data_IF_369962934523
#
_entry.id   IF_369962934523
#
_cell.length_a   1.000
_cell.length_b   1.000
_cell.length_c   1.000
_cell.angle_alpha   90.00
_cell.angle_beta   90.00
_cell.angle_gamma   90.00
#
_symmetry.space_group_name_H-M   'P 1'
#
loop_
_entity.id
_entity.type
_entity.pdbx_description
1 polymer ?
#
# COMPACT_ATOMS: atom_id res chain seq x y z
N UNK A 1 12.43 12.58 10.14
CA UNK A 1 12.34 10.54 9.77
C UNK A 1 13.80 10.16 10.47
N UNK A 2 14.15 8.95 10.45
CA UNK A 2 15.38 8.61 11.54
C UNK A 2 15.77 6.69 9.99
N UNK A 3 17.30 7.06 10.03
CA UNK A 3 17.99 5.96 9.57
C UNK A 3 18.04 4.86 9.77
N UNK A 4 16.56 4.31 10.21
CA UNK A 4 16.73 3.10 10.89
C UNK A 4 16.04 1.70 9.71
N UNK A 5 16.74 1.11 9.61
CA UNK A 5 16.04 -0.43 8.73
C UNK A 5 16.72 -1.49 9.12
N UNK A 6 16.17 -2.35 9.45
CA UNK A 6 16.52 -3.64 9.93
C UNK A 6 15.65 -5.02 9.36
N UNK A 7 15.84 -5.43 8.79
CA UNK A 7 15.48 -6.39 7.27
C UNK A 7 14.59 -5.97 6.57
N UNK A 8 14.70 -4.74 6.08
CA UNK A 8 14.05 -3.94 5.03
C UNK A 8 14.47 -4.53 3.82
N UNK A 9 12.98 -4.93 3.59
CA UNK A 9 12.76 -5.54 1.92
C UNK A 9 13.42 -4.16 0.66
N UNK A 10 14.00 -5.20 0.16
CA UNK A 10 14.31 -4.51 -1.57
C UNK A 10 13.83 -5.69 -2.10
N UNK A 11 13.08 -5.18 -3.53
CA UNK A 11 12.28 -5.78 -4.64
C UNK A 11 13.17 -6.42 -5.67
N UNK A 12 14.13 -5.14 -6.70
CA UNK A 12 15.17 -5.82 -7.16
C UNK A 12 16.68 -5.06 -7.23
N UNK A 13 17.22 -5.54 -8.23
CA UNK A 13 18.74 -5.61 -7.86
C UNK A 13 19.39 -4.70 -8.33
N UNK A 14 18.27 -3.46 -9.40
CA UNK A 14 19.02 -2.15 -9.29
C UNK A 14 17.81 -1.06 -8.72
N UNK A 15 17.94 0.08 -8.26
CA UNK A 15 16.95 1.11 -7.53
C UNK A 15 16.31 1.55 -8.53
N UNK A 16 14.89 1.51 -8.62
CA UNK A 16 14.30 2.45 -9.85
C UNK A 16 12.72 2.71 -9.09
N UNK A 17 11.96 3.15 -9.50
CA UNK A 17 11.02 3.94 -9.39
C UNK A 17 9.53 2.60 -9.83
N UNK A 18 9.30 2.11 -9.29
CA UNK A 18 8.77 0.70 -9.28
C UNK A 18 6.87 0.87 -9.92
N UNK A 19 6.20 2.34 -8.76
CA UNK A 19 5.19 2.67 -9.26
C UNK A 19 5.13 3.84 -8.77
N UNK A 20 4.40 5.12 -9.41
CA UNK A 20 3.93 6.06 -8.53
C UNK A 20 2.89 6.41 -9.54
N UNK A 21 1.64 7.49 -8.74
CA UNK A 21 0.63 8.48 -9.73
C UNK A 21 -0.27 8.75 -8.37
N UNK A 22 -1.56 9.50 -9.33
CA UNK A 22 -2.23 10.62 -8.58
C UNK A 22 -3.00 9.58 -7.62
N UNK A 23 -2.78 9.06 -6.15
CA UNK A 23 -3.56 8.29 -5.48
C UNK A 23 -4.88 8.38 -5.73
N UNK A 24 -5.33 10.15 -4.66
CA UNK A 24 -6.65 10.94 -4.73
C UNK A 24 -6.11 12.50 -3.92
N UNK A 25 -7.31 12.77 -4.24
CA UNK A 25 -7.37 14.42 -3.88
C UNK A 25 -8.39 14.80 -3.36
N UNK A 26 -7.68 15.71 -2.83
CA UNK A 26 -8.21 17.23 -1.94
C UNK A 26 -8.55 16.02 -0.50
N UNK A 27 -8.63 15.58 -0.24
CA UNK A 27 -9.09 15.07 1.36
C UNK A 27 -7.43 14.46 1.90
N UNK A 28 -6.53 14.75 1.98
CA UNK A 28 -5.17 15.34 2.95
C UNK A 28 -5.23 16.98 3.35
N UNK A 29 -5.19 16.80 5.25
CA UNK A 29 -5.02 18.32 5.58
C UNK A 29 -6.49 19.00 5.53
N UNK A 30 -7.95 18.24 5.67
CA UNK A 30 -9.02 18.67 5.21
C UNK A 30 -9.55 19.09 6.75
N UNK A 31 -9.69 20.90 7.11
CA UNK A 31 -9.95 21.20 8.05
C UNK A 31 -11.69 20.58 8.35
N UNK A 32 -12.08 20.49 9.49
CA UNK A 32 -13.03 20.39 10.14
C UNK A 32 -13.78 19.11 10.49
N UNK A 33 -12.38 17.85 9.76
CA UNK A 33 -12.40 16.16 9.79
C UNK A 33 -12.23 16.27 11.10
N UNK A 34 -11.68 16.76 12.19
CA UNK A 34 -11.86 16.39 13.68
C UNK A 34 -12.75 17.15 14.45
N UNK A 35 -14.13 17.71 13.91
CA UNK A 35 -14.95 18.10 14.74
C UNK A 35 -15.94 16.38 14.49
N UNK A 36 -16.89 16.97 15.50
CA UNK A 36 -17.81 16.01 15.84
C UNK A 36 -18.63 15.74 14.80
N UNK A 37 -19.10 14.30 14.59
CA UNK A 37 -18.91 13.30 13.10
C UNK A 37 -19.92 13.78 12.35
N UNK A 38 -21.08 14.32 12.52
CA UNK A 38 -22.01 15.49 11.84
C UNK A 38 -21.56 16.46 10.51
N UNK A 39 -20.35 17.45 11.55
CA UNK A 39 -19.70 18.41 10.96
C UNK A 39 -18.54 17.75 10.54
N UNK A 40 -18.04 16.80 10.92
CA UNK A 40 -16.88 15.90 9.77
C UNK A 40 -16.91 15.47 8.81
N UNK A 41 -18.22 14.79 9.05
CA UNK A 41 -18.98 14.32 7.36
C UNK A 41 -19.30 15.06 6.44
N UNK A 42 -19.73 16.01 6.69
CA UNK A 42 -20.35 17.59 6.12
C UNK A 42 -18.71 18.55 5.21
N UNK A 43 -17.93 17.80 6.26
CA UNK A 43 -16.08 18.70 5.72
C UNK A 43 -15.48 17.97 4.74
N UNK A 44 -15.76 16.21 5.09
CA UNK A 44 -15.20 15.34 3.79
C UNK A 44 -16.49 15.42 2.53
N UNK A 45 -17.39 15.66 2.39
CA UNK A 45 -18.09 15.54 1.98
C UNK A 45 -18.01 16.79 0.56
N UNK A 46 -17.62 18.12 1.48
CA UNK A 46 -17.18 19.50 1.00
C UNK A 46 -16.02 19.15 -0.18
N UNK A 47 -14.91 18.17 0.10
CA UNK A 47 -14.03 18.10 -0.24
C UNK A 47 -13.54 16.78 -0.73
N UNK A 48 -15.19 16.09 -1.25
CA UNK A 48 -15.11 15.05 -2.48
C UNK A 48 -14.42 13.83 -1.45
N UNK A 49 -14.57 13.44 -0.05
CA UNK A 49 -14.25 12.51 0.62
C UNK A 49 -15.60 11.25 0.34
N UNK A 50 -15.86 9.91 0.85
CA UNK A 50 -16.65 9.50 0.71
C UNK A 50 -16.52 9.00 2.53
N UNK A 51 -17.77 9.01 3.14
CA UNK A 51 -18.34 8.75 4.62
C UNK A 51 -18.81 7.23 4.36
N UNK A 52 -18.61 6.19 5.35
CA UNK A 52 -19.11 5.10 5.46
C UNK A 52 -19.78 4.98 6.82
N UNK A 53 -21.11 4.35 6.47
CA UNK A 53 -22.05 3.67 8.01
C UNK A 53 -20.94 2.65 8.12
N UNK A 54 -20.91 2.95 9.74
CA UNK A 54 -20.52 1.97 10.25
C UNK A 54 -21.43 0.98 10.85
N UNK A 55 -21.27 -0.47 11.04
CA UNK A 55 -22.20 -1.20 11.40
C UNK A 55 -21.51 -2.46 12.25
N UNK A 56 -21.53 -1.89 13.71
CA UNK A 56 -20.72 -2.29 14.84
C UNK A 56 -21.64 -1.77 16.29
N UNK A 57 -21.67 -2.75 17.10
CA UNK A 57 -22.27 -2.65 18.27
C UNK A 57 -21.70 -2.21 19.29
N UNK A 58 -20.97 -0.80 18.78
CA UNK A 58 -20.67 0.20 19.68
C UNK A 58 -21.25 1.79 19.71
N UNK A 59 -20.98 2.28 20.58
CA UNK A 59 -21.21 4.00 20.40
C UNK A 59 -20.60 4.61 19.42
N UNK A 60 -20.89 5.23 18.25
CA UNK A 60 -20.19 5.90 17.10
C UNK A 60 -19.39 6.23 17.58
N UNK A 61 -19.50 7.38 18.79
CA UNK A 61 -18.12 8.35 19.28
C UNK A 61 -16.89 7.59 19.61
N UNK A 62 -16.94 6.54 19.82
CA UNK A 62 -16.09 5.81 20.01
C UNK A 62 -15.57 4.99 19.01
N UNK A 63 -15.98 4.81 17.64
CA UNK A 63 -15.60 4.57 16.27
C UNK A 63 -14.17 5.37 15.87
N UNK A 64 -12.97 4.69 15.77
CA UNK A 64 -11.75 5.63 15.18
C UNK A 64 -12.52 6.20 13.80
N UNK A 65 -12.33 7.54 13.87
CA UNK A 65 -12.79 8.67 12.58
C UNK A 65 -12.04 7.74 11.32
N UNK A 66 -11.19 7.24 10.89
CA UNK A 66 -10.63 6.61 10.20
C UNK A 66 -11.76 5.26 9.62
N UNK A 67 -12.29 4.66 10.33
CA UNK A 67 -13.59 3.72 9.66
C UNK A 67 -14.53 4.49 8.71
N UNK A 68 -14.60 5.58 9.59
CA UNK A 68 -15.83 6.55 8.39
C UNK A 68 -15.07 6.96 7.53
N UNK A 69 -13.89 7.45 7.22
CA UNK A 69 -13.44 8.67 6.26
C UNK A 69 -12.09 8.04 6.00
N UNK A 70 -11.29 7.95 4.67
CA UNK A 70 -9.94 8.02 4.28
C UNK A 70 -9.07 9.78 4.91
N UNK A 71 -10.29 10.88 4.58
CA UNK A 71 -9.76 12.27 5.06
C UNK A 71 -9.04 12.16 6.30
N UNK A 72 -7.85 13.37 6.29
CA UNK A 72 -6.90 13.37 7.36
C UNK A 72 -7.37 14.74 7.51
N UNK A 73 -7.15 15.10 8.82
CA UNK A 73 -7.01 16.44 9.37
C UNK A 73 -5.63 17.21 9.04
N UNK A 74 -5.46 18.39 9.26
CA UNK A 74 -4.17 18.90 8.99
C UNK A 74 -3.29 19.11 10.04
N UNK A 75 -3.52 18.51 11.47
CA UNK A 75 -2.91 18.26 12.32
C UNK A 75 -2.67 16.71 12.34
N UNK A 76 -3.33 16.00 12.08
CA UNK A 76 -2.48 14.49 11.16
C UNK A 76 -1.87 14.54 10.75
N UNK A 77 -2.28 15.43 9.17
CA UNK A 77 -1.03 15.15 7.98
C UNK A 77 0.57 16.03 8.63
N UNK A 78 -0.16 16.90 9.72
CA UNK A 78 1.45 17.42 10.11
C UNK A 78 2.36 16.35 11.51
N UNK A 79 1.73 15.84 11.88
CA UNK A 79 2.42 14.39 12.77
C UNK A 79 3.12 13.36 12.00
N UNK A 80 2.41 13.19 10.84
CA UNK A 80 2.78 12.25 9.65
C UNK A 80 3.76 12.70 8.67
N UNK A 81 4.18 13.69 8.63
CA UNK A 81 4.80 14.33 7.32
C UNK A 81 5.21 15.60 7.41
N UNK A 82 5.11 16.27 8.84
CA UNK A 82 6.02 17.26 9.90
C UNK A 82 5.65 18.61 9.43
N UNK A 83 4.75 19.07 8.64
CA UNK A 83 3.92 20.06 8.04
C UNK A 83 2.72 19.71 7.62
N UNK A 84 1.61 20.78 7.96
CA UNK A 84 0.47 20.36 6.99
C UNK A 84 0.53 20.64 5.93
N UNK A 85 -0.50 20.19 4.89
CA UNK A 85 -0.64 20.41 3.24
C UNK A 85 -2.72 20.60 3.61
N UNK A 86 -2.81 21.27 3.41
CA UNK A 86 -3.94 21.69 3.31
C UNK A 86 -5.20 21.25 2.06
N UNK A 87 -5.85 20.80 2.25
CA UNK A 87 -6.66 20.14 0.62
C UNK A 87 -5.86 19.46 -0.28
N UNK A 88 -5.01 18.41 0.37
CA UNK A 88 -3.88 17.83 -0.55
C UNK A 88 -4.43 17.05 -1.23
N UNK A 89 -3.53 16.37 -2.63
CA UNK A 89 -3.81 14.77 -2.73
C UNK A 89 -2.46 14.21 -2.50
N UNK A 90 -3.19 12.92 -2.93
CA UNK A 90 -1.83 11.97 -2.03
C UNK A 90 -1.59 11.28 -3.22
N UNK A 91 -0.40 11.39 -3.32
CA UNK A 91 1.01 10.25 -4.39
C UNK A 91 1.75 9.44 -3.99
N UNK A 92 1.42 7.91 -3.76
CA UNK A 92 2.04 7.27 -3.37
C UNK A 92 3.39 6.80 -3.94
N UNK A 93 4.34 6.78 -3.93
CA UNK A 93 5.34 6.49 -4.88
C UNK A 93 6.45 4.99 -4.40
N UNK A 94 6.32 3.70 -5.10
CA UNK A 94 6.65 2.65 -4.20
C UNK A 94 8.36 2.41 -5.22
N UNK A 95 9.09 2.32 -4.17
CA UNK A 95 10.83 2.51 -4.88
C UNK A 95 10.83 0.93 -4.60
N UNK A 96 12.33 0.15 -5.55
CA UNK A 96 12.25 -1.08 -5.53
C UNK A 96 13.79 -1.37 -4.22
N UNK A 97 14.11 -0.27 -3.77
CA UNK A 97 14.59 -0.46 -2.58
C UNK A 97 14.45 0.55 -1.49
N UNK A 98 14.50 0.13 -0.13
CA UNK A 98 14.23 1.19 1.36
C UNK A 98 14.64 2.72 1.19
N UNK A 99 14.42 3.67 1.45
CA UNK A 99 14.74 4.80 1.12
C UNK A 99 15.38 5.15 2.95
N UNK A 100 16.93 5.77 2.23
CA UNK A 100 17.16 6.40 3.96
C UNK A 100 16.32 7.65 4.55
N UNK A 101 15.42 7.22 5.61
CA UNK A 101 13.95 8.51 5.56
C UNK A 101 15.02 9.83 6.10
N UNK A 102 16.06 9.97 6.26
CA UNK A 102 16.75 11.16 6.51
C UNK A 102 17.00 11.95 5.50
N UNK A 103 17.19 10.94 4.45
CA UNK A 103 17.52 12.11 3.06
C UNK A 103 16.35 12.44 2.06
N UNK A 104 15.01 12.52 2.76
CA UNK A 104 14.05 12.13 2.05
C UNK A 104 13.48 14.00 2.01
N UNK A 105 12.94 14.37 1.01
CA UNK A 105 12.69 16.07 1.10
C UNK A 105 11.61 16.06 -0.04
N UNK A 106 11.01 17.35 0.06
CA UNK A 106 9.83 17.14 -1.10
C UNK A 106 10.80 18.19 -2.47
N UNK A 107 11.71 18.96 -1.86
CA UNK A 107 12.75 19.43 -3.02
C UNK A 107 13.07 18.09 -4.24
N UNK A 108 13.47 17.24 -3.43
CA UNK A 108 13.80 15.85 -4.27
C UNK A 108 12.96 15.32 -5.20
N UNK A 109 11.26 15.76 -5.63
CA UNK A 109 10.94 15.50 -6.45
C UNK A 109 10.33 16.53 -7.20
N UNK A 110 10.24 16.03 -8.64
CA UNK A 110 9.82 17.24 -9.87
C UNK A 110 8.57 16.80 -10.40
N UNK A 111 7.41 17.00 -10.55
CA UNK A 111 5.94 15.95 -10.69
C UNK A 111 6.02 17.28 -12.41
N UNK A 112 5.71 16.46 -13.62
CA UNK A 112 5.27 17.31 -14.55
C UNK A 112 3.64 16.73 -14.85
N UNK A 113 2.95 17.86 -15.12
CA UNK A 113 1.58 17.64 -15.51
C UNK A 113 1.07 17.48 -17.03
N UNK A 114 0.23 17.37 -17.14
CA UNK A 114 -0.43 17.17 -18.60
C UNK A 114 -0.34 18.41 -18.95
N UNK A 115 -1.12 19.45 -18.45
CA UNK A 115 -0.65 20.89 -18.71
C UNK A 115 0.75 21.55 -19.13
N UNK A 116 1.65 20.85 -18.89
CA UNK A 116 3.22 21.29 -18.84
C UNK A 116 3.84 21.78 -17.76
N UNK A 117 2.39 22.06 -16.89
CA UNK A 117 3.02 22.68 -15.44
C UNK A 117 4.56 21.48 -14.46
N UNK A 118 5.24 22.42 -13.90
CA UNK A 118 5.64 21.22 -13.02
C UNK A 118 6.01 21.95 -11.14
N UNK A 119 5.36 20.59 -11.15
CA UNK A 119 5.14 20.79 -9.38
C UNK A 119 6.11 20.21 -8.52
N UNK A 120 6.11 20.62 -7.60
CA UNK A 120 6.91 19.69 -6.20
C UNK A 120 5.61 19.67 -4.96
N UNK A 121 5.75 18.59 -4.84
CA UNK A 121 5.04 18.00 -3.04
C UNK A 121 5.06 19.24 -2.06
N UNK A 122 4.42 19.57 -1.17
CA UNK A 122 4.32 20.47 0.14
C UNK A 122 4.64 19.80 1.32
N UNK A 123 4.54 18.09 1.36
CA UNK A 123 5.09 17.49 2.09
C UNK A 123 5.51 16.19 1.89
N UNK A 124 6.44 15.41 2.12
CA UNK A 124 6.51 13.90 1.90
C UNK A 124 7.21 13.21 3.33
N UNK A 125 6.95 11.80 3.30
CA UNK A 125 7.11 10.83 3.96
C UNK A 125 6.92 9.73 4.28
N UNK A 126 7.53 8.68 4.76
CA UNK A 126 7.76 7.11 4.36
C UNK A 126 6.02 6.65 5.30
N UNK A 127 5.87 7.42 5.98
CA UNK A 127 3.99 7.21 6.53
C UNK A 127 3.48 7.03 5.33
N UNK A 128 2.29 5.60 5.28
CA UNK A 128 2.16 5.07 6.46
C UNK A 128 3.18 3.56 6.55
N UNK A 129 4.07 3.71 5.86
CA UNK A 129 5.30 2.75 5.59
C UNK A 129 6.52 2.79 6.44
N UNK A 130 6.14 2.75 8.03
CA UNK A 130 7.25 3.17 8.97
C UNK A 130 7.83 2.53 9.75
N UNK A 131 7.30 1.26 9.52
CA UNK A 131 8.11 0.04 10.03
C UNK A 131 9.26 -0.15 9.35
N UNK A 132 10.45 -0.64 10.51
CA UNK A 132 11.52 -1.04 9.89
C UNK A 132 12.13 -2.10 9.30
N UNK A 133 11.02 -3.08 8.91
CA UNK A 133 11.24 -3.92 7.76
C UNK A 133 11.09 -3.73 6.23
N UNK A 134 10.30 -2.14 6.40
CA UNK A 134 9.68 -1.35 4.86
C UNK A 134 10.27 -0.39 4.73
N UNK A 135 9.70 0.61 4.28
CA UNK A 135 10.43 2.05 3.68
C UNK A 135 10.72 1.91 2.29
N UNK A 136 10.58 0.57 1.49
CA UNK A 136 10.20 1.13 -0.26
C UNK A 136 9.14 2.16 -0.75
N UNK A 137 7.98 2.80 0.11
CA UNK A 137 7.29 3.47 -0.13
C UNK A 137 7.51 4.84 0.62
N UNK A 138 6.88 6.07 -0.11
CA UNK A 138 7.04 7.25 0.38
C UNK A 138 5.84 7.83 -0.36
N UNK A 139 4.84 8.66 0.65
CA UNK A 139 3.60 9.55 0.16
C UNK A 139 4.01 10.92 0.37
N UNK A 140 3.66 11.76 -0.93
CA UNK A 140 3.40 12.75 -1.33
C UNK A 140 2.15 13.85 -1.22
N UNK A 141 2.29 14.92 -0.57
CA UNK A 141 0.94 15.50 -0.50
C UNK A 141 1.15 16.88 -1.31
N UNK A 142 0.42 17.48 -2.15
CA UNK A 142 0.15 18.73 -2.47
C UNK A 142 -0.91 18.69 -3.65
N UNK A 143 -0.59 19.87 -4.42
CA UNK A 143 -1.78 19.58 -5.64
C UNK A 143 -1.22 19.17 -6.96
N UNK A 144 -1.60 18.23 -7.24
CA UNK A 144 -0.92 17.44 -8.35
C UNK A 144 -2.19 16.96 -9.15
N UNK A 145 -3.11 17.32 -9.10
CA UNK A 145 -4.37 16.89 -9.98
C UNK A 145 -5.84 17.03 -9.54
N UNK A 146 -6.79 16.99 -10.42
CA UNK A 146 -8.25 16.70 -10.23
C UNK A 146 -9.13 15.17 -10.12
N UNK A 147 -9.93 15.38 -10.06
CA UNK A 147 -11.27 14.02 -10.35
C UNK A 147 -11.46 14.07 -11.41
N UNK A 148 -11.31 14.49 -12.64
CA UNK A 148 -11.89 14.66 -14.06
C UNK A 148 -11.05 13.82 -14.55
N UNK A 149 -12.09 12.53 -15.26
CA UNK A 149 -11.55 11.57 -16.25
C UNK A 149 -10.66 12.14 -17.32
N UNK A 150 -8.89 11.14 -17.30
CA UNK A 150 -8.45 11.74 -18.28
C UNK A 150 -8.88 11.74 -19.78
N UNK A 151 -8.73 12.59 -20.36
CA UNK A 151 -9.09 13.53 -21.64
C UNK A 151 -10.42 14.38 -21.69
N UNK A 152 -11.05 14.05 -20.68
CA UNK A 152 -12.36 15.71 -20.11
C UNK A 152 -11.34 16.48 -20.05
N UNK A 153 -12.31 17.88 -20.87
CA UNK A 153 -11.71 19.89 -20.86
C UNK A 153 -11.35 19.61 -19.34
N UNK A 154 -10.31 20.29 -19.50
CA UNK A 154 -9.87 20.39 -17.83
C UNK A 154 -9.37 19.74 -16.82
N UNK A 155 -9.19 18.17 -17.15
CA UNK A 155 -8.66 17.27 -16.25
C UNK A 155 -7.23 17.63 -16.58
N UNK A 156 -6.37 17.84 -14.58
CA UNK A 156 -5.12 18.12 -14.62
C UNK A 156 -4.69 16.58 -13.87
N UNK A 157 -3.30 16.37 -14.26
CA UNK A 157 -3.20 14.94 -13.71
C UNK A 157 -1.51 14.74 -14.20
N UNK A 158 -0.76 13.73 -13.22
CA UNK A 158 0.96 13.92 -13.29
C UNK A 158 1.03 12.61 -14.53
N UNK A 159 2.59 13.33 -15.34
CA UNK A 159 2.47 12.35 -16.51
C UNK A 159 3.82 12.10 -16.47
N UNK A 160 4.60 12.63 -15.41
CA UNK A 160 5.97 12.33 -15.46
C UNK A 160 6.24 12.63 -13.71
N UNK A 161 7.14 11.87 -13.26
CA UNK A 161 7.47 11.58 -11.96
C UNK A 161 9.14 11.57 -11.61
N UNK A 162 10.22 12.65 -11.75
CA UNK A 162 11.19 12.81 -11.47
C UNK A 162 12.04 12.93 -10.31
N UNK A 163 13.46 12.32 -9.60
CA UNK A 163 14.14 12.33 -8.63
C UNK A 163 14.93 13.64 -8.94
N UNK A 164 15.34 14.76 -8.69
CA UNK A 164 15.88 15.54 -9.26
C UNK A 164 16.96 16.02 -8.24
N UNK A 165 18.70 16.51 -8.62
CA UNK A 165 19.35 17.08 -7.54
C UNK A 165 18.96 17.99 -7.44
N UNK A 166 18.41 18.73 -6.02
CA UNK A 166 18.60 19.34 -5.32
C UNK A 166 19.71 19.91 -4.23
N UNK A 167 20.65 19.11 -4.06
CA UNK A 167 21.77 19.41 -3.55
C UNK A 167 21.80 18.68 -2.31
N UNK A 168 21.12 17.74 -1.90
CA UNK A 168 20.82 17.24 -0.67
C UNK A 168 19.74 15.49 -1.16
N UNK A 169 20.83 14.89 -1.93
CA UNK A 169 20.43 13.56 -2.70
C UNK A 169 19.62 12.86 -1.74
N UNK A 170 18.09 12.18 -2.13
CA UNK A 170 17.47 11.20 -1.67
C UNK A 170 18.52 9.79 -2.22
N UNK A 171 18.60 9.19 -1.03
CA UNK A 171 19.34 8.24 -1.15
C UNK A 171 18.58 6.66 -0.85
N UNK A 172 18.80 5.73 -1.45
CA UNK A 172 18.49 3.94 -1.09
C UNK A 172 19.19 3.00 -0.96
N UNK A 173 19.08 2.27 -0.10
CA UNK A 173 20.05 0.99 0.40
C UNK A 173 19.03 -0.03 -0.17
N UNK A 174 20.10 -0.61 -1.20
CA UNK A 174 19.77 -2.10 -1.80
C UNK A 174 21.35 -3.07 -1.42
N UNK A 175 21.03 -4.27 -2.12
CA UNK A 175 21.60 -5.44 -2.57
C UNK A 175 23.16 -4.89 -1.61
N UNK A 176 23.75 -6.10 -0.75
CA UNK A 176 24.74 -5.80 0.11
C UNK A 176 25.15 -4.98 0.70
N UNK A 177 24.12 -3.92 1.19
CA UNK A 177 24.28 -2.54 2.00
C UNK A 177 24.48 -1.50 0.93
N UNK A 178 24.33 -1.98 -0.21
CA UNK A 178 25.04 -0.43 -0.93
C UNK A 178 24.12 0.79 -0.95
N UNK A 179 24.18 2.08 -0.89
CA UNK A 179 23.91 2.91 -0.26
C UNK A 179 23.71 4.03 -1.69
N UNK A 180 22.75 4.12 -2.69
CA UNK A 180 23.09 5.06 -4.05
C UNK A 180 22.22 6.23 -4.00
N UNK A 181 22.51 6.96 -4.90
CA UNK A 181 21.37 8.11 -5.09
C UNK A 181 20.25 7.97 -5.99
N UNK A 182 19.09 8.60 -5.71
CA UNK A 182 17.82 8.39 -6.37
C UNK A 182 17.94 9.25 -7.92
N UNK A 183 19.00 10.06 -7.84
CA UNK A 183 18.49 11.03 -8.76
C UNK A 183 18.67 10.46 -10.05
N UNK A 184 17.94 11.12 -10.89
CA UNK A 184 18.23 10.29 -11.91
C UNK A 184 16.91 9.40 -12.69
N UNK A 185 16.66 9.04 -11.51
CA UNK A 185 15.06 8.10 -11.39
C UNK A 185 13.87 8.82 -12.03
N UNK A 186 13.03 7.78 -12.56
CA UNK A 186 12.11 8.51 -13.52
C UNK A 186 10.86 7.66 -13.38
N UNK A 187 9.47 8.04 -13.46
CA UNK A 187 8.61 7.62 -13.98
C UNK A 187 7.63 8.09 -14.35
N UNK A 188 6.86 7.56 -16.00
CA UNK A 188 5.81 7.70 -16.56
C UNK A 188 6.40 8.51 -18.22
N UNK A 189 5.85 8.79 -18.98
CA UNK A 189 6.61 9.09 -20.32
C UNK A 189 6.12 10.12 -20.75
N UNK A 190 5.75 11.33 -19.51
CA UNK A 190 5.68 12.65 -20.42
C UNK A 190 3.75 12.69 -21.12
N UNK A 191 3.44 11.58 -21.07
CA UNK A 191 2.14 11.75 -21.92
C UNK A 191 0.86 10.68 -21.14
N UNK A 192 1.51 9.65 -20.59
CA UNK A 192 0.55 8.96 -20.21
C UNK A 192 -0.52 9.24 -18.96
N UNK A 193 -1.49 9.61 -18.52
CA UNK A 193 -2.13 9.55 -17.21
C UNK A 193 -1.62 8.79 -16.05
N UNK A 194 -1.27 9.24 -15.04
CA UNK A 194 -0.94 8.70 -14.15
C UNK A 194 -2.22 8.95 -12.88
N UNK A 195 -2.73 8.44 -12.81
CA UNK A 195 -3.69 8.97 -11.97
C UNK A 195 -4.87 7.51 -11.89
N UNK A 196 -5.40 7.63 -10.34
CA UNK A 196 -6.79 6.62 -9.99
C UNK A 196 -8.29 6.78 -10.04
N UNK A 197 -8.00 7.66 -10.82
CA UNK A 197 -9.31 8.24 -11.49
C UNK A 197 -9.39 7.96 -13.04
N UNK A 198 -10.77 7.56 -13.54
CA UNK A 198 -11.11 6.79 -14.70
C UNK A 198 -10.87 5.21 -14.86
N UNK A 199 -11.87 5.10 -15.34
CA UNK A 199 -12.23 3.25 -15.42
C UNK A 199 -11.02 2.31 -15.02
N UNK A 200 -10.58 1.56 -14.30
CA UNK A 200 -9.79 0.26 -14.70
C UNK A 200 -8.34 0.98 -14.05
N UNK A 201 -8.27 2.17 -13.94
CA UNK A 201 -7.03 3.13 -13.00
C UNK A 201 -6.64 3.13 -11.44
N UNK A 202 -7.45 2.09 -10.83
CA UNK A 202 -7.36 1.84 -9.44
C UNK A 202 -6.60 1.55 -9.32
N UNK A 203 -5.73 0.89 -7.93
CA UNK A 203 -4.82 0.77 -7.08
C UNK A 203 -4.49 -1.27 -7.98
N UNK A 204 -2.84 -1.15 -8.08
CA UNK A 204 -2.58 -2.55 -8.49
C UNK A 204 -1.43 -3.34 -7.72
N UNK A 205 -1.07 -4.51 -7.88
CA UNK A 205 0.86 -4.99 -7.33
C UNK A 205 1.16 -4.30 -7.99
N UNK A 206 2.57 -4.24 -7.56
CA UNK A 206 3.51 -3.89 -8.17
C UNK A 206 4.94 -5.07 -8.21
N UNK A 207 5.08 -5.42 -6.70
CA UNK A 207 5.79 -6.38 -6.74
C UNK A 207 5.24 -7.48 -5.41
N UNK A 208 6.03 -8.75 -5.69
CA UNK A 208 5.77 -9.73 -4.99
C UNK A 208 6.09 -10.62 -4.45
N UNK A 209 6.69 -11.17 -3.12
CA UNK A 209 7.93 -12.10 -2.84
C UNK A 209 7.73 -12.98 -1.36
N UNK A 210 8.07 -14.32 -1.72
CA UNK A 210 7.96 -14.85 -1.30
C UNK A 210 9.35 -15.44 -0.02
N UNK A 211 8.67 -15.06 1.25
CA UNK A 211 10.38 -15.58 2.32
C UNK A 211 9.60 -16.41 2.86
N UNK A 212 10.78 -16.14 4.14
CA UNK A 212 10.65 -17.66 5.55
C UNK A 212 9.63 -16.39 6.25
N UNK A 213 8.70 -17.11 7.01
CA UNK A 213 8.38 -15.91 7.93
C UNK A 213 9.22 -15.07 9.17
N UNK A 214 10.10 -15.87 9.15
CA UNK A 214 11.00 -15.56 10.26
C UNK A 214 11.71 -14.55 9.70
N UNK A 215 12.30 -14.31 8.45
CA UNK A 215 13.01 -13.44 7.49
C UNK A 215 12.16 -11.85 7.67
N UNK A 216 13.00 -11.10 7.97
CA UNK A 216 12.30 -9.59 8.40
C UNK A 216 11.74 -9.55 9.62
N UNK A 217 11.38 -10.26 10.65
CA UNK A 217 10.92 -9.95 12.22
C UNK A 217 11.60 -9.66 13.12
N UNK A 218 12.81 -9.20 12.42
CA UNK A 218 13.63 -7.92 13.20
C UNK A 218 13.58 -6.10 13.03
N UNK A 219 12.39 -6.35 12.14
CA UNK A 219 12.13 -4.65 12.00
C UNK A 219 10.55 -4.64 12.07
N UNK A 220 9.95 -5.73 12.26
CA UNK A 220 8.38 -5.92 12.37
C UNK A 220 8.50 -4.73 13.22
N UNK A 221 6.80 -3.83 13.07
CA UNK A 221 6.91 -2.76 14.52
C UNK A 221 7.81 -1.54 13.44
N UNK A 222 7.67 -0.68 14.79
CA UNK A 222 8.10 0.75 14.06
C UNK A 222 8.10 1.54 14.93
N UNK A 223 8.33 3.08 15.00
CA UNK A 223 8.14 4.14 16.04
C UNK A 223 7.11 4.12 16.68
N UNK A 224 7.86 4.18 18.62
CA UNK A 224 6.54 3.96 19.23
C UNK A 224 5.22 4.82 18.83
N UNK A 225 5.37 6.19 18.91
CA UNK A 225 4.21 6.64 18.43
C UNK A 225 2.98 6.17 17.35
N UNK A 226 3.52 5.63 16.55
CA UNK A 226 2.64 4.86 15.21
C UNK A 226 2.08 3.29 15.42
N UNK A 227 1.98 2.80 16.75
CA UNK A 227 2.16 1.30 17.18
C UNK A 227 1.05 1.54 17.14
N UNK A 228 -0.21 1.97 16.56
CA UNK A 228 -1.74 2.04 16.86
C UNK A 228 -2.26 0.37 16.76
N UNK A 229 -1.69 -0.29 15.22
CA UNK A 229 -2.10 -1.00 14.67
C UNK A 229 -0.91 -2.28 15.05
N UNK A 230 -0.12 -2.22 15.90
CA UNK A 230 1.18 -3.46 15.83
C UNK A 230 0.32 -3.98 17.58
N UNK A 231 0.85 -5.17 17.34
CA UNK A 231 1.59 -5.73 16.46
C UNK A 231 0.40 -6.50 15.55
N UNK A 232 0.97 -6.85 14.65
CA UNK A 232 -0.22 -6.81 13.18
C UNK A 232 0.79 -7.91 11.94
N UNK A 233 1.96 -8.58 12.70
CA UNK A 233 2.75 -9.26 11.69
C UNK A 233 1.85 -10.51 11.56
N UNK A 234 2.39 -11.56 11.30
CA UNK A 234 1.82 -13.14 10.47
C UNK A 234 2.10 -13.60 11.79
N UNK A 235 3.38 -13.98 12.46
CA UNK A 235 3.25 -14.56 14.06
C UNK A 235 2.45 -14.23 14.85
N UNK A 236 2.04 -12.88 15.24
CA UNK A 236 1.22 -11.95 16.24
C UNK A 236 -0.47 -13.00 16.03
N UNK A 237 -0.34 -13.14 14.34
CA UNK A 237 -1.61 -13.15 14.01
C UNK A 237 -2.30 -15.19 13.88
N UNK A 238 -1.18 -15.46 13.42
CA UNK A 238 -1.22 -16.99 12.97
C UNK A 238 -0.22 -17.98 14.32
N UNK A 239 0.92 -17.18 14.80
CA UNK A 239 1.65 -18.07 15.74
C UNK A 239 3.07 -18.74 15.14
N UNK A 240 2.90 -20.17 15.35
CA UNK A 240 3.65 -21.11 14.98
C UNK A 240 3.23 -21.66 13.51
N UNK A 241 1.97 -21.31 13.23
CA UNK A 241 1.74 -21.66 11.70
C UNK A 241 2.08 -21.09 11.21
N UNK A 242 2.46 -19.41 11.19
CA UNK A 242 2.76 -18.79 9.92
C UNK A 242 4.36 -19.19 9.93
N UNK A 243 4.48 -20.09 8.62
CA UNK A 243 5.82 -20.39 8.25
C UNK A 243 6.55 -19.70 6.93
N UNK A 244 5.82 -19.42 6.44
CA UNK A 244 6.11 -18.06 4.97
C UNK A 244 5.16 -17.36 4.65
N UNK A 245 5.79 -16.07 4.49
CA UNK A 245 4.72 -15.11 4.25
C UNK A 245 4.91 -14.67 2.62
N UNK A 246 3.95 -14.06 1.79
CA UNK A 246 4.05 -13.38 0.88
C UNK A 246 3.62 -12.37 0.70
N UNK A 247 4.78 -11.70 0.42
CA UNK A 247 4.14 -10.19 1.06
C UNK A 247 4.35 -9.55 -0.87
N UNK A 248 3.39 -8.49 -0.70
CA UNK A 248 2.87 -7.80 -1.71
C UNK A 248 2.76 -6.16 -1.55
N UNK A 249 3.26 -5.76 -2.28
CA UNK A 249 3.68 -4.15 -2.56
C UNK A 249 2.65 -3.91 -3.34
N UNK A 250 1.49 -2.79 -3.50
CA UNK A 250 0.67 -2.02 -3.67
C UNK A 250 1.50 -0.81 -4.30
N UNK A 251 0.29 0.29 -5.31
CA UNK A 251 0.98 1.01 -5.98
C UNK A 251 0.04 2.28 -5.37
N UNK A 252 -0.14 2.49 -3.90
CA UNK A 252 -0.77 3.02 -4.00
C UNK A 252 -1.85 2.24 -2.26
N UNK A 253 -1.73 3.43 -1.08
CA UNK A 253 -2.90 2.13 -0.58
C UNK A 253 -3.91 1.41 -0.88
N UNK A 254 -4.17 0.45 -0.19
CA UNK A 254 -5.79 -0.86 -1.02
C UNK A 254 -6.46 -0.63 -0.08
N UNK A 255 -7.68 -0.70 -0.03
CA UNK A 255 -8.89 -0.66 0.85
C UNK A 255 -10.29 -1.28 -0.32
N UNK A 256 -10.95 -1.99 -0.10
CA UNK A 256 -11.74 -2.74 -0.03
C UNK A 256 -12.94 -1.62 -0.41
N UNK A 257 -12.92 -0.22 -0.50
CA UNK A 257 -13.80 0.50 -0.77
C UNK A 257 -13.13 1.87 -0.99
N UNK A 258 -12.05 2.08 -0.44
CA UNK A 258 -11.57 3.27 -0.39
C UNK A 258 -11.46 4.15 0.78
N UNK A 259 -12.06 3.25 2.34
CA UNK A 259 -12.27 3.77 3.85
C UNK A 259 -11.90 2.66 4.29
N UNK A 260 -12.64 1.70 4.31
CA UNK A 260 -13.19 0.60 5.43
C UNK A 260 -11.23 -0.29 5.46
N UNK A 261 -10.77 -0.70 6.31
CA UNK A 261 -9.99 -1.70 6.67
C UNK A 261 -10.41 -3.23 5.89
N UNK A 262 -8.76 -3.27 5.40
CA UNK A 262 -8.69 -4.84 5.16
C UNK A 262 -8.67 -5.41 6.01
N UNK A 263 -9.45 -6.71 5.76
CA UNK A 263 -9.46 -8.11 7.35
C UNK A 263 -8.82 -9.31 6.91
N UNK A 264 -7.75 -9.48 7.97
CA UNK A 264 -6.58 -11.01 8.22
C UNK A 264 -7.91 -11.80 7.39
N UNK A 265 -9.13 -11.94 7.42
CA UNK A 265 -9.92 -12.98 6.91
C UNK A 265 -10.58 -12.73 5.41
N UNK A 266 -9.84 -11.48 4.96
CA UNK A 266 -10.95 -11.46 3.68
C UNK A 266 -10.04 -12.22 2.45
N UNK A 267 -8.70 -13.05 2.31
CA UNK A 267 -7.73 -13.75 1.46
C UNK A 267 -8.80 -14.03 0.25
N UNK A 268 -9.71 -14.75 0.52
CA UNK A 268 -10.56 -15.08 -0.68
C UNK A 268 -11.70 -14.24 -1.38
N UNK A 269 -11.80 -13.26 -0.99
CA UNK A 269 -12.50 -12.51 -1.53
C UNK A 269 -11.48 -11.42 -2.69
N UNK A 270 -10.35 -11.64 -2.45
CA UNK A 270 -9.73 -10.61 -3.34
C UNK A 270 -8.66 -10.81 -3.69
N UNK A 271 -8.11 -11.86 -3.54
CA UNK A 271 -6.87 -12.63 -4.00
C UNK A 271 -7.39 -14.65 -4.50
N UNK A 272 -6.23 -15.16 -4.99
CA UNK A 272 -5.75 -16.14 -5.07
C UNK A 272 -4.45 -16.32 -5.67
N UNK A 273 -3.60 -17.11 -5.61
CA UNK A 273 -2.01 -17.35 -5.78
C UNK A 273 -2.46 -18.74 -6.61
N UNK A 274 -1.60 -18.61 -8.14
CA UNK A 274 -1.48 -19.36 -8.45
C UNK A 274 -0.07 -19.94 -8.44
N UNK A 275 -0.32 -21.18 -8.51
CA UNK A 275 0.90 -22.65 -8.58
C UNK A 275 1.08 -23.27 -9.91
N UNK A 276 2.11 -23.30 -10.34
CA UNK A 276 2.70 -24.17 -11.77
C UNK A 276 3.35 -24.96 -11.02
N UNK A 277 2.81 -26.28 -11.82
CA UNK A 277 3.18 -27.30 -11.92
C UNK A 277 4.62 -27.80 -12.77
N UNK A 278 5.62 -28.25 -12.64
CA UNK A 278 6.42 -28.11 -14.00
C UNK A 278 6.13 -28.09 -15.52
N UNK A 279 6.86 -27.41 -16.12
CA UNK A 279 6.40 -26.80 -17.62
C UNK A 279 5.67 -28.28 -18.64
N UNK A 280 6.47 -29.57 -18.12
CA UNK A 280 5.91 -30.61 -18.85
C UNK A 280 4.50 -30.95 -18.19
N UNK A 281 3.46 -30.44 -17.09
CA UNK A 281 2.71 -31.05 -16.16
C UNK A 281 1.72 -30.52 -16.64
N UNK A 282 1.41 -29.12 -17.31
CA UNK A 282 0.99 -28.02 -17.91
C UNK A 282 -0.05 -27.51 -16.78
N UNK A 283 -0.43 -28.34 -15.72
CA UNK A 283 -1.82 -27.88 -15.01
C UNK A 283 -1.23 -27.22 -14.14
N UNK A 284 -2.32 -25.82 -13.63
CA UNK A 284 -2.39 -24.86 -13.09
C UNK A 284 -3.37 -24.72 -11.42
N UNK A 285 -2.90 -25.11 -10.62
CA UNK A 285 -3.88 -24.96 -9.14
C UNK A 285 -3.62 -23.66 -8.82
N UNK A 286 -5.17 -22.89 -8.65
CA UNK A 286 -5.43 -21.81 -7.71
C UNK A 286 -5.94 -22.37 -6.30
N UNK A 287 -5.35 -21.61 -5.61
CA UNK A 287 -5.47 -21.37 -4.29
C UNK A 287 -6.09 -20.55 -3.97
N UNK A 288 -7.62 -20.82 -3.57
CA UNK A 288 -8.78 -19.43 -3.28
C UNK A 288 -9.21 -19.75 -2.18
N UNK A 289 -8.67 -20.74 -1.39
CA UNK A 289 -9.65 -20.36 0.22
C UNK A 289 -8.60 -20.41 0.95
N UNK A 290 -9.02 -20.00 2.53
CA UNK A 290 -7.92 -20.18 3.40
C UNK A 290 -8.34 -21.51 4.07
N UNK A 291 -7.16 -22.33 4.90
CA UNK A 291 -7.81 -23.17 6.00
C UNK A 291 -7.79 -24.39 5.21
N UNK A 292 -7.44 -24.57 3.72
CA UNK A 292 -7.40 -25.83 3.03
C UNK A 292 -6.11 -26.02 2.64
N UNK A 293 -5.73 -27.49 3.00
CA UNK A 293 -4.69 -27.93 2.60
C UNK A 293 -4.41 -28.35 1.28
N UNK A 294 -4.13 -27.80 0.02
CA UNK A 294 -3.66 -27.85 -1.51
C UNK A 294 -2.78 -28.84 -1.91
N UNK A 295 -2.99 -29.81 -2.03
CA UNK A 295 -1.75 -31.01 -2.49
C UNK A 295 -1.33 -30.30 -3.94
N UNK A 296 0.04 -30.20 -3.71
CA UNK A 296 0.80 -29.70 -4.68
C UNK A 296 1.61 -31.45 -5.11
N UNK A 297 1.18 -31.89 -6.26
CA UNK A 297 1.40 -33.35 -6.10
C UNK A 297 2.38 -34.08 -4.95
N UNK A 298 3.90 -34.68 -5.73
CA UNK A 298 4.57 -35.56 -4.27
C UNK A 298 5.32 -34.34 -3.94
N UNK A 299 5.22 -32.97 -4.07
CA UNK A 299 6.15 -31.83 -3.84
C UNK A 299 5.68 -31.65 -2.30
N UNK A 300 4.58 -31.88 -1.67
CA UNK A 300 3.85 -31.72 -0.40
C UNK A 300 2.53 -31.07 -0.39
N UNK A 301 1.99 -29.98 0.22
CA UNK A 301 1.11 -28.90 0.37
C UNK A 301 1.44 -27.80 0.75
N UNK A 302 0.66 -26.74 0.12
CA UNK A 302 0.35 -25.17 0.52
C UNK A 302 -0.84 -25.24 1.13
N UNK A 303 -1.07 -24.39 2.44
CA UNK A 303 -1.98 -23.94 2.96
C UNK A 303 -1.82 -22.43 2.73
N UNK A 304 -3.19 -21.82 2.72
CA UNK A 304 -3.62 -20.18 3.21
C UNK A 304 -4.13 -20.36 5.08
N UNK A 305 -3.72 -19.54 5.61
CA UNK A 305 -3.67 -18.86 6.68
C UNK A 305 -4.67 -17.71 6.54
N UNK A 306 -4.47 -16.54 5.77
CA UNK A 306 -5.31 -15.26 5.94
C UNK A 306 -3.95 -14.75 5.11
N UNK A 307 -4.54 -12.86 5.81
CA UNK A 307 -3.71 -11.45 5.62
C UNK A 307 -3.14 -11.22 7.19
N UNK A 308 -1.86 -10.74 6.62
CA UNK A 308 -1.16 -10.05 7.86
C UNK A 308 -0.68 -8.50 7.47
N UNK A 309 0.17 -8.25 8.10
CA UNK A 309 0.71 -6.91 7.74
C UNK A 309 -0.45 -5.73 7.36
N UNK A 310 -1.40 -5.62 8.64
CA UNK A 310 -2.45 -4.98 8.27
C UNK A 310 -2.81 -4.33 9.98
N UNK A 311 -3.23 -5.27 11.20
CA UNK A 311 -3.65 -4.84 12.07
C UNK A 311 -3.70 -6.00 13.09
N UNK A 312 -4.28 -5.60 14.42
CA UNK A 312 -3.62 -6.18 15.22
C UNK A 312 -4.96 -7.71 15.35
N UNK A 313 -4.50 -8.84 15.83
CA UNK A 313 -5.48 -10.09 16.30
C UNK A 313 -6.73 -9.60 16.84
N UNK A 314 -7.97 -9.82 16.27
CA UNK A 314 -8.99 -9.70 16.91
C UNK A 314 -10.16 -10.70 16.74
N UNK A 315 -10.76 -10.78 17.92
CA UNK A 315 -12.09 -12.29 18.10
C UNK A 315 -13.11 -12.00 17.09
N UNK A 316 -13.07 -10.55 16.40
CA UNK A 316 -14.40 -10.39 15.63
C UNK A 316 -13.69 -9.21 14.49
N UNK A 317 -14.05 -9.30 12.90
CA UNK A 317 -13.09 -8.21 12.47
C UNK A 317 -14.78 -7.59 12.10
N UNK A 318 -15.38 -6.19 12.23
CA UNK A 318 -16.32 -5.63 12.26
C UNK A 318 -15.74 -4.14 11.43
N UNK A 319 -16.73 -3.19 11.33
CA UNK A 319 -16.30 -1.93 10.78
C UNK A 319 -15.18 -0.87 11.84
N UNK A 320 -15.20 -1.43 13.51
CA UNK A 320 -14.19 -0.95 14.23
C UNK A 320 -13.14 -1.08 13.81
N UNK A 321 -12.79 -2.26 13.16
CA UNK A 321 -11.07 -2.53 13.03
C UNK A 321 -10.50 -1.75 12.11
N UNK A 322 -9.43 -1.13 12.80
CA UNK A 322 -8.42 -0.17 11.86
C UNK A 322 -6.91 -0.81 11.28
N UNK A 323 -6.80 -0.72 9.89
CA UNK A 323 -5.54 -1.52 9.83
C UNK A 323 -4.38 -0.48 10.23
N UNK A 324 -3.13 -0.43 9.77
CA UNK A 324 -1.92 0.23 9.62
C UNK A 324 -2.06 1.17 8.68
N UNK A 325 -2.67 1.15 7.46
CA UNK A 325 -2.89 1.40 5.84
C UNK A 325 -1.73 1.78 5.24
N UNK A 326 -0.67 0.68 5.39
CA UNK A 326 0.40 1.19 4.56
C UNK A 326 0.18 0.31 3.18
N UNK A 327 1.65 -0.05 2.78
CA UNK A 327 1.71 0.08 1.08
C UNK A 327 1.75 -1.67 0.91
N UNK A 328 2.06 -2.44 1.73
CA UNK A 328 2.09 -3.59 2.00
C UNK A 328 1.10 -4.59 2.81
N UNK A 329 0.93 -6.11 1.75
CA UNK A 329 0.18 -7.12 2.47
C UNK A 329 0.77 -8.04 2.46
N UNK A 330 0.42 -9.10 3.65
CA UNK A 330 0.93 -10.42 3.48
C UNK A 330 -0.27 -11.15 3.98
N UNK A 331 0.21 -11.92 2.79
CA UNK A 331 -0.45 -13.94 2.41
C UNK A 331 0.26 -14.78 3.36
N UNK A 332 -0.05 -15.53 4.73
CA UNK A 332 0.49 -15.95 5.35
C UNK A 332 0.13 -17.30 4.54
N UNK A 333 1.51 -17.81 5.13
CA UNK A 333 1.50 -19.46 4.37
C UNK A 333 1.86 -20.69 5.36
N UNK A 334 1.52 -21.95 5.03
CA UNK A 334 1.93 -22.97 5.54
C UNK A 334 2.07 -23.98 4.79
N UNK A 335 3.44 -24.86 5.27
CA UNK A 335 3.18 -26.39 4.00
C UNK A 335 4.96 -26.51 4.05
N UNK A 336 5.21 -26.90 2.81
CA UNK A 336 6.35 -27.79 2.46
C UNK A 336 7.41 -26.82 1.33
N UNK A 337 8.45 -26.79 2.07
CA UNK A 337 9.01 -25.86 0.74
C UNK A 337 9.19 -25.71 -0.53
N UNK A 338 9.18 -27.53 -0.82
CA UNK A 338 9.34 -27.59 -2.29
C UNK A 338 8.36 -27.85 -2.87
N UNK A 339 6.99 -28.05 -2.57
CA UNK A 339 5.37 -27.24 -3.08
C UNK A 339 5.44 -25.40 -2.96
N UNK A 340 6.01 -24.74 -2.27
CA UNK A 340 6.13 -23.50 -2.19
C UNK A 340 6.96 -22.65 -2.66
N UNK A 341 8.09 -23.32 -3.78
CA UNK A 341 9.22 -23.66 -4.64
C UNK A 341 8.03 -23.07 -6.18
N UNK A 342 6.69 -23.70 -5.90
CA UNK A 342 5.76 -23.36 -7.35
C UNK A 342 4.98 -22.65 -7.54
N UNK A 343 5.02 -21.62 -6.31
CA UNK A 343 3.90 -20.16 -6.71
C UNK A 343 4.72 -19.42 -7.64
N UNK A 344 3.50 -19.12 -8.78
CA UNK A 344 4.33 -18.06 -9.77
C UNK A 344 3.41 -16.72 -9.66
N UNK A 345 2.73 -16.42 -9.08
CA UNK A 345 1.94 -15.48 -9.28
C UNK A 345 0.37 -15.36 -8.26
N UNK A 346 0.72 -14.01 -7.46
CA UNK A 346 -0.47 -13.84 -7.01
C UNK A 346 -1.34 -12.73 -7.78
N UNK A 347 -2.61 -13.26 -7.60
CA UNK A 347 -3.98 -12.85 -8.64
C UNK A 347 -4.79 -11.97 -7.84
N UNK A 348 -5.28 -10.97 -8.64
CA UNK A 348 -6.35 -9.96 -8.05
C UNK A 348 -7.10 -9.90 -8.71
N UNK A 349 -8.55 -10.71 -8.88
CA UNK A 349 -9.21 -10.88 -10.21
C UNK A 349 -10.30 -10.01 -10.34
N UNK A 350 -10.71 -8.98 -9.36
CA UNK A 350 -11.30 -7.96 -9.45
C UNK A 350 -12.88 -7.95 -10.75
N UNK A 351 -13.44 -9.25 -9.86
CA UNK A 351 -14.56 -9.66 -11.17
C UNK A 351 -15.51 -10.86 -10.69
N UNK A 352 -16.08 -11.17 -10.92
CA UNK A 352 -17.36 -12.36 -10.35
C UNK A 352 -17.47 -12.29 -8.87
N UNK A 353 -16.97 -13.42 -8.53
CA UNK A 353 -17.33 -13.52 -6.89
C UNK A 353 -16.07 -12.52 -6.17
N UNK A 354 -14.98 -11.96 -6.88
CA UNK A 354 -13.88 -11.57 -6.02
C UNK A 354 -14.28 -10.04 -6.39
N UNK A 355 -13.54 -9.37 -5.27
CA UNK A 355 -14.14 -7.71 -5.02
C UNK A 355 -12.89 -7.21 -5.77
N UNK A 356 -12.98 -5.72 -6.09
CA UNK A 356 -11.39 -5.06 -6.44
C UNK A 356 -11.19 -3.79 -5.12
N UNK A 357 -10.25 -3.71 -5.18
CA UNK A 357 -9.27 -2.72 -4.49
C UNK A 357 -9.86 -0.81 -5.08
N UNK A 358 -9.42 -0.15 -3.86
CA UNK A 358 -9.75 1.04 -4.31
C UNK A 358 -8.50 2.10 -3.43
N UNK A 359 -8.16 2.92 -3.93
CA UNK A 359 -7.01 3.97 -3.43
C UNK A 359 -8.09 4.37 -2.38
N UNK A 360 -7.71 5.28 -1.37
CA UNK A 360 -8.49 6.00 -0.30
C UNK A 360 -9.15 7.72 -1.33
N UNK A 361 -10.27 7.64 -1.00
CA UNK A 361 -11.36 8.10 -1.68
C UNK A 361 -12.05 7.82 -3.06
N UNK A 362 -11.80 6.16 -2.64
CA UNK A 362 -12.97 5.43 -3.20
C UNK A 362 -14.50 5.91 -2.63
N UNK A 363 -15.11 4.89 -3.40
CA UNK A 363 -16.80 5.50 -3.21
C UNK A 363 -16.81 4.88 -1.36
N UNK A 364 -16.76 4.60 -1.08
CA UNK A 364 -17.43 4.03 0.48
C UNK A 364 -18.53 3.19 0.28
N UNK A 365 -19.20 2.59 1.60
CA UNK A 365 -20.23 1.94 1.49
C UNK A 365 -21.73 2.65 1.83
N UNK A 366 -21.09 4.07 1.46
CA UNK A 366 -22.56 4.93 1.80
C UNK A 366 -22.01 6.14 0.40
N UNK A 367 -21.85 6.30 -0.93
CA UNK A 367 -21.17 7.46 -1.76
C UNK A 367 -22.34 8.37 -1.40
N UNK A 368 -21.72 9.87 -1.77
CA UNK A 368 -22.00 10.82 -2.28
C UNK A 368 -22.83 11.16 -3.77
N UNK A 369 -23.74 11.14 -4.33
CA UNK A 369 -23.97 11.29 -5.43
C UNK A 369 -23.50 12.16 -6.60
N UNK A 370 -22.89 13.16 -6.25
CA UNK A 370 -22.70 14.38 -6.93
C UNK A 370 -21.44 13.83 -6.49
N UNK A 371 -20.47 13.12 -5.94
CA UNK A 371 -18.77 13.54 -5.25
C UNK A 371 -18.40 11.81 -6.89
N UNK A 372 -16.82 12.39 -7.09
CA UNK A 372 -16.25 11.56 -8.37
C UNK A 372 -15.22 11.10 -7.28
N UNK A 373 -14.93 9.69 -7.17
CA UNK A 373 -14.26 8.97 -6.85
C UNK A 373 -13.19 7.94 -7.12
N UNK A 374 -12.41 7.66 -6.90
CA UNK A 374 -11.45 7.24 -7.35
C UNK A 374 -11.85 5.72 -7.66
N UNK A 375 -11.31 5.55 -9.13
CA UNK A 375 -11.45 4.14 -9.46
C UNK A 375 -11.51 2.36 -8.97
N UNK A 376 -12.06 2.03 -9.14
CA UNK A 376 -12.10 0.13 -8.65
C UNK A 376 -10.63 -0.28 -9.48
N UNK A 377 -9.75 -0.73 -8.93
CA UNK A 377 -8.60 -1.60 -9.33
C UNK A 377 -9.02 -2.64 -10.71
N UNK A 378 -7.64 -2.87 -11.53
CA UNK A 378 -8.31 -3.37 -12.15
C UNK A 378 -7.87 -5.16 -12.17
N UNK A 379 -8.44 -6.33 -12.76
CA UNK A 379 -7.73 -7.90 -12.91
C UNK A 379 -6.09 -7.51 -13.06
N UNK A 380 -5.30 -8.47 -12.19
CA UNK A 380 -3.91 -8.26 -12.29
C UNK A 380 -3.39 -9.19 -11.38
N UNK A 381 -2.49 -9.80 -12.15
CA UNK A 381 -1.59 -10.92 -12.00
C UNK A 381 -0.30 -10.33 -11.68
N UNK A 382 -0.07 -10.29 -10.46
CA UNK A 382 1.83 -10.06 -10.23
C UNK A 382 2.64 -11.18 -9.99
N UNK A 383 3.77 -11.63 -10.90
CA UNK A 383 4.88 -12.69 -10.66
C UNK A 383 5.42 -12.12 -9.51
N UNK A 384 5.94 -13.94 -8.66
CA UNK A 384 6.24 -13.46 -7.32
C UNK A 384 7.57 -14.08 -7.73
N UNK A 385 8.62 -13.29 -6.72
CA UNK A 385 9.76 -13.88 -6.58
C UNK A 385 10.25 -14.52 -5.00
N UNK A 386 11.04 -15.52 -5.48
CA UNK A 386 10.72 -17.50 -4.60
C UNK A 386 12.27 -16.48 -3.77
N UNK A 387 11.74 -15.97 -2.78
CA UNK A 387 13.29 -15.25 -1.96
C UNK A 387 13.60 -16.19 -0.56
N UNK A 388 13.05 -17.26 -1.05
CA UNK A 388 12.99 -18.24 0.60
C UNK A 388 14.35 -18.54 1.05
N UNK A 389 15.73 -18.49 0.01
CA UNK A 389 17.17 -18.79 0.45
C UNK A 389 17.98 -17.17 0.58
N UNK A 390 17.25 -16.22 -0.25
CA UNK A 390 17.58 -15.06 -0.33
C UNK A 390 17.01 -14.21 0.11
N UNK A 391 16.46 -13.72 1.21
CA UNK A 391 14.95 -13.03 1.58
C UNK A 391 15.23 -11.76 0.94
N UNK A 392 16.19 -11.22 0.08
CA UNK A 392 16.39 -9.99 -0.04
C UNK A 392 15.86 -8.80 0.67
N UNK A 393 16.94 -9.00 1.73
CA UNK A 393 16.76 -8.16 2.56
C UNK A 393 17.94 -6.95 3.15
N UNK A 394 17.87 -5.76 3.52
CA UNK A 394 19.15 -4.94 4.27
C UNK A 394 18.72 -4.32 5.46
N UNK A 395 19.76 -4.15 6.34
CA UNK A 395 20.02 -3.45 7.68
C UNK A 395 21.07 -1.87 7.31
N UNK A 396 20.19 -1.24 8.14
CA UNK A 396 20.93 0.12 8.41
C UNK A 396 20.42 0.64 9.83
N UNK A 397 21.67 1.31 10.78
CA UNK A 397 21.36 1.71 12.11
C UNK A 397 22.73 2.99 11.76
N UNK A 398 22.47 4.40 12.20
CA UNK A 398 23.29 5.41 12.42
C UNK A 398 24.04 5.12 13.42
N UNK A 399 25.54 4.96 13.42
CA UNK A 399 26.53 4.94 14.49
C UNK A 399 26.39 6.38 15.42
#
# INVERSE_FOLDING_TARGET
MQDVLLEADYWENEPRIMAVGLGFTDINGTPGVSLPLGMAELAVFFNGGSWNTIYADVDPEDVPLRAYTSAVSPIGMALGFGVPSFYGDGTPMELSWPVLPSTVHPEDILITLNTGEQVQPVNISIMPNFEYNERSTLVMNGDFGNRLDPGQTGAVYPVLFEIVDDGTPMMLLGPGGRIESAVGLSYGDGATPLTAYGDGNGPRLCAAKLTRMEDGMLGEGGPTFFSGSLPNDGVALYGKDAQYRLRMLTTGGFSPDGVRSLYPTEYASFFRIKVGMSPEQGDVIWLEQTGVPYTIGDLGTIEILGLADLGPLQDVYDDTYIEDHDNQIDIILKGDVAAMRCIQAVHIPASGDYLAFYNPGGPGNNPFPTVTYTAAGPEWLQPVTIAIDDPMQVSYLPK
#
